data_IF_803754428579
#
_entry.id   IF_803754428579
#
_cell.length_a   1.000
_cell.length_b   1.000
_cell.length_c   1.000
_cell.angle_alpha   90.00
_cell.angle_beta   90.00
_cell.angle_gamma   90.00
#
_symmetry.space_group_name_H-M   'P 1'
#
loop_
_entity.id
_entity.type
_entity.pdbx_description
1 polymer ?
#
# COMPACT_ATOMS: atom_id res chain seq x y z
N UNK A 1 5.89 -23.17 14.49
CA UNK A 1 6.07 -21.96 14.43
C UNK A 1 5.46 -21.19 12.70
N UNK A 2 3.77 -20.56 13.03
CA UNK A 2 3.87 -20.78 11.81
C UNK A 2 3.24 -18.99 11.08
N UNK A 3 5.15 -19.48 10.64
CA UNK A 3 5.35 -18.41 9.36
C UNK A 3 4.46 -18.60 8.64
N UNK A 4 4.32 -17.90 7.51
CA UNK A 4 3.35 -17.58 6.29
C UNK A 4 4.37 -18.69 5.27
N UNK A 5 3.80 -19.98 5.00
CA UNK A 5 3.83 -20.41 3.65
C UNK A 5 4.09 -19.73 2.50
N UNK A 6 5.33 -20.22 1.89
CA UNK A 6 4.92 -19.57 0.61
C UNK A 6 4.59 -19.95 -0.28
N UNK A 7 3.41 -19.21 -1.54
CA UNK A 7 2.54 -19.80 -2.19
C UNK A 7 3.27 -20.33 -3.36
N UNK A 8 2.45 -21.22 -3.76
CA UNK A 8 3.45 -22.03 -5.45
C UNK A 8 3.35 -20.92 -6.37
N UNK A 9 2.47 -19.97 -6.77
CA UNK A 9 2.33 -19.15 -7.85
C UNK A 9 3.13 -17.66 -6.90
N UNK A 10 3.85 -17.76 -6.02
CA UNK A 10 4.24 -16.51 -5.83
C UNK A 10 5.59 -16.57 -5.76
N UNK A 11 6.27 -15.56 -6.28
CA UNK A 11 7.52 -15.13 -5.98
C UNK A 11 8.22 -14.58 -4.56
N UNK A 12 9.81 -14.88 -4.70
CA UNK A 12 10.31 -15.04 -3.39
C UNK A 12 10.34 -13.70 -2.75
N UNK A 13 10.21 -12.56 -3.61
CA UNK A 13 9.90 -11.26 -3.42
C UNK A 13 8.66 -10.30 -2.72
N UNK A 14 7.49 -11.29 -3.54
CA UNK A 14 5.99 -10.67 -3.15
C UNK A 14 6.19 -11.78 -1.31
N UNK A 15 6.45 -13.06 -1.06
CA UNK A 15 6.58 -13.52 -0.04
C UNK A 15 7.00 -13.18 0.67
N UNK A 16 8.39 -12.26 0.73
CA UNK A 16 9.01 -11.28 1.80
C UNK A 16 8.06 -10.24 2.22
N UNK A 17 7.47 -10.14 0.96
CA UNK A 17 6.47 -8.31 0.88
C UNK A 17 5.58 -8.89 2.43
N UNK A 18 5.25 -9.98 2.08
CA UNK A 18 4.10 -10.61 2.50
C UNK A 18 4.34 -11.17 4.16
N UNK A 19 5.58 -11.57 4.38
CA UNK A 19 6.02 -12.06 5.52
C UNK A 19 6.32 -10.99 6.17
N UNK A 20 6.90 -10.30 5.83
CA UNK A 20 7.35 -8.41 6.34
C UNK A 20 5.93 -7.50 6.92
N UNK A 21 5.14 -7.81 6.19
CA UNK A 21 3.71 -7.10 6.53
C UNK A 21 2.69 -7.81 7.39
N UNK A 22 3.17 -8.53 7.62
CA UNK A 22 2.02 -9.83 8.47
C UNK A 22 2.03 -9.16 10.15
N UNK A 23 1.18 -8.81 10.77
CA UNK A 23 0.68 -8.39 11.97
C UNK A 23 1.20 -9.19 12.46
N UNK A 24 0.92 -10.88 12.83
CA UNK A 24 1.28 -11.71 13.34
C UNK A 24 3.25 -12.00 13.76
N UNK A 25 4.21 -11.83 12.57
CA UNK A 25 4.98 -11.87 12.27
C UNK A 25 5.40 -10.25 13.33
N UNK A 26 4.57 -9.42 13.29
CA UNK A 26 4.97 -8.11 13.25
C UNK A 26 5.01 -8.05 15.08
N UNK A 27 4.34 -8.58 15.74
CA UNK A 27 4.13 -8.80 17.26
C UNK A 27 4.84 -9.80 17.46
N UNK A 28 5.36 -10.79 16.66
CA UNK A 28 5.85 -11.83 17.47
C UNK A 28 7.59 -11.46 16.98
N UNK A 29 8.02 -10.39 16.01
CA UNK A 29 9.72 -9.72 15.93
C UNK A 29 8.91 -8.36 16.12
N UNK A 30 9.21 -7.85 17.04
CA UNK A 30 9.02 -6.36 17.17
C UNK A 30 10.27 -5.71 16.28
N UNK A 31 11.39 -6.25 16.53
CA UNK A 31 12.42 -6.10 15.93
C UNK A 31 12.54 -6.51 14.46
N UNK A 32 13.30 -5.10 13.43
CA UNK A 32 12.76 -5.01 12.06
C UNK A 32 14.25 -6.15 11.99
N UNK A 33 15.31 -6.03 12.17
CA UNK A 33 16.38 -7.53 11.97
C UNK A 33 15.76 -8.83 11.94
N UNK A 34 15.52 -9.14 13.18
CA UNK A 34 15.20 -10.57 13.91
C UNK A 34 14.01 -11.11 12.48
N UNK A 35 12.65 -10.03 12.16
CA UNK A 35 12.01 -10.17 11.62
C UNK A 35 12.43 -10.29 10.31
N UNK A 36 13.28 -9.89 9.38
CA UNK A 36 14.02 -10.02 8.50
C UNK A 36 14.62 -11.27 8.53
N UNK A 37 15.53 -11.59 9.04
CA UNK A 37 15.71 -12.86 9.19
C UNK A 37 14.96 -13.72 9.22
N UNK A 38 14.19 -13.88 9.93
CA UNK A 38 13.09 -15.40 9.93
C UNK A 38 12.12 -15.17 8.92
N UNK A 39 11.99 -13.90 8.02
CA UNK A 39 11.35 -14.28 6.38
C UNK A 39 12.49 -14.41 5.52
N UNK A 40 13.54 -14.06 5.56
CA UNK A 40 14.28 -14.39 4.63
C UNK A 40 14.55 -15.77 4.87
N UNK A 41 14.85 -16.75 5.84
CA UNK A 41 14.92 -17.94 6.22
C UNK A 41 13.99 -19.12 5.47
N UNK A 42 12.93 -18.48 5.18
CA UNK A 42 11.18 -19.34 4.82
C UNK A 42 11.94 -19.02 3.34
N UNK A 43 12.17 -17.52 2.78
CA UNK A 43 12.43 -17.25 1.18
C UNK A 43 13.48 -18.18 0.66
N UNK A 44 14.18 -19.00 1.51
CA UNK A 44 15.00 -19.49 0.67
C UNK A 44 15.10 -20.15 0.72
N UNK A 45 13.92 -21.20 1.16
CA UNK A 45 13.83 -22.38 1.37
C UNK A 45 13.46 -22.81 -0.46
N UNK A 46 14.34 -24.19 -0.37
CA UNK A 46 14.40 -24.79 -1.93
C UNK A 46 15.18 -23.98 -2.94
N UNK A 47 16.12 -23.26 -2.37
CA UNK A 47 17.15 -22.57 -3.44
C UNK A 47 18.37 -23.40 -3.26
N UNK A 48 19.34 -23.82 -4.27
CA UNK A 48 20.71 -24.14 -4.02
C UNK A 48 21.31 -22.80 -3.33
N UNK A 49 22.34 -23.37 -2.61
CA UNK A 49 23.38 -22.03 -2.07
C UNK A 49 23.81 -21.30 -3.20
N UNK A 50 24.07 -20.98 -4.49
CA UNK A 50 24.61 -19.69 -5.30
C UNK A 50 22.96 -19.28 -5.19
N UNK A 51 21.84 -19.86 -5.39
CA UNK A 51 20.99 -18.90 -5.74
C UNK A 51 20.37 -18.41 -4.17
N UNK A 52 20.16 -18.74 -3.29
CA UNK A 52 20.19 -18.37 -2.56
C UNK A 52 21.21 -17.26 -1.74
N UNK A 53 22.17 -17.08 -2.02
CA UNK A 53 23.51 -16.37 -2.17
C UNK A 53 22.84 -15.32 -2.85
N UNK A 54 22.82 -15.47 -4.04
CA UNK A 54 21.95 -14.27 -5.17
C UNK A 54 20.59 -13.61 -4.75
N UNK A 55 19.92 -14.00 -4.39
CA UNK A 55 18.92 -13.37 -3.52
C UNK A 55 18.94 -12.79 -2.12
N UNK A 56 19.69 -13.53 -0.99
CA UNK A 56 20.13 -12.41 -0.46
C UNK A 56 20.81 -11.51 -0.37
N UNK A 57 21.63 -11.54 -1.17
CA UNK A 57 22.29 -9.88 -1.79
C UNK A 57 21.71 -9.27 -2.20
N UNK A 58 20.42 -9.64 -3.45
CA UNK A 58 19.80 -8.50 -4.18
C UNK A 58 18.70 -7.94 -3.32
N UNK A 59 18.12 -8.83 -2.39
CA UNK A 59 17.51 -8.33 -1.20
C UNK A 59 18.36 -7.44 0.04
N UNK A 60 19.45 -7.32 0.21
CA UNK A 60 20.16 -7.19 1.38
C UNK A 60 20.55 -5.43 0.04
N UNK A 61 20.98 -5.25 -1.05
CA UNK A 61 21.37 -4.59 -1.69
C UNK A 61 20.43 -3.76 -2.09
N UNK A 62 19.49 -4.32 -2.69
CA UNK A 62 18.39 -3.40 -3.43
C UNK A 62 17.31 -3.38 -2.77
N UNK A 63 17.36 -4.05 -1.68
CA UNK A 63 15.96 -3.53 -0.58
C UNK A 63 14.89 -4.84 -1.13
N UNK A 64 13.55 -5.05 -0.14
CA UNK A 64 12.54 -5.49 -0.36
C UNK A 64 11.09 -4.37 -0.89
N UNK A 65 10.22 -4.63 -1.76
CA UNK A 65 9.33 -3.75 -1.67
C UNK A 65 8.00 -4.29 -0.74
N UNK A 66 7.75 -3.24 -0.53
CA UNK A 66 6.09 -3.35 0.38
C UNK A 66 5.19 -3.43 -0.75
N UNK A 67 3.95 -4.20 -0.26
CA UNK A 67 2.93 -4.02 -0.97
C UNK A 67 1.60 -2.73 -0.40
N UNK A 68 1.04 -2.46 -1.15
CA UNK A 68 0.29 -1.40 -0.98
C UNK A 68 -0.61 -1.76 0.09
N UNK A 69 -0.99 -1.94 1.37
CA UNK A 69 -2.23 -1.96 1.98
C UNK A 69 -2.75 -1.15 2.94
N UNK A 70 -3.88 -1.11 3.54
CA UNK A 70 -4.33 0.09 4.04
C UNK A 70 -3.67 0.50 4.78
N UNK A 71 -2.93 -0.54 5.40
CA UNK A 71 -2.19 0.24 7.14
C UNK A 71 -0.46 1.31 6.60
N UNK A 72 -0.06 0.94 5.09
CA UNK A 72 0.93 1.49 4.64
C UNK A 72 0.63 2.58 3.47
N UNK A 73 -0.85 2.59 3.14
CA UNK A 73 -1.56 3.62 2.06
C UNK A 73 -1.34 4.84 2.98
N UNK A 74 -0.67 6.23 2.51
CA UNK A 74 -0.52 7.32 2.68
C UNK A 74 -0.92 8.34 1.31
N UNK A 75 -1.87 9.12 1.89
CA UNK A 75 -2.09 10.14 0.92
C UNK A 75 -0.80 11.72 1.15
N UNK A 76 -0.04 12.20 0.33
CA UNK A 76 1.01 13.03 0.43
C UNK A 76 -0.47 14.17 0.30
N UNK A 77 0.25 15.52 1.11
CA UNK A 77 -0.15 16.91 0.69
C UNK A 77 0.83 16.89 -0.82
N UNK A 78 0.38 18.16 -1.60
CA UNK A 78 1.27 18.75 -2.38
C UNK A 78 1.98 19.02 -2.21
N UNK A 79 2.59 19.74 -0.81
CA UNK A 79 4.02 20.25 -0.33
C UNK A 79 4.62 18.98 -0.20
N UNK A 80 4.34 18.01 0.64
CA UNK A 80 5.30 16.46 1.17
C UNK A 80 5.97 16.11 -0.62
N UNK A 81 5.55 16.02 -1.58
CA UNK A 81 5.78 15.93 -3.02
C UNK A 81 7.33 15.99 -2.86
N UNK A 82 8.14 15.73 -3.26
CA UNK A 82 9.21 15.97 -4.05
C UNK A 82 10.08 15.80 -5.18
N UNK A 83 9.61 16.64 -6.02
CA UNK A 83 9.98 16.56 -7.87
C UNK A 83 11.39 16.31 -7.89
N UNK A 84 11.84 14.38 -8.63
CA UNK A 84 13.11 13.85 -9.35
C UNK A 84 13.09 14.25 -10.45
N UNK A 85 12.06 14.83 -11.23
CA UNK A 85 12.09 14.90 -12.80
C UNK A 85 11.78 13.83 -13.36
N UNK A 86 11.47 13.10 -12.83
CA UNK A 86 10.68 11.63 -13.50
C UNK A 86 9.25 12.05 -14.22
N UNK A 87 8.44 11.22 -14.73
CA UNK A 87 7.52 11.12 -15.47
C UNK A 87 6.27 10.57 -14.87
N UNK A 88 5.54 11.23 -14.16
CA UNK A 88 4.44 11.35 -13.10
C UNK A 88 2.94 10.54 -13.75
N UNK A 89 2.48 9.74 -13.43
CA UNK A 89 1.30 9.16 -13.75
C UNK A 89 0.69 9.09 -12.31
N UNK A 90 -0.86 10.12 -12.61
CA UNK A 90 -1.93 9.69 -11.69
C UNK A 90 -2.44 8.41 -11.57
N UNK A 91 -2.73 7.94 -10.34
CA UNK A 91 -2.79 6.40 -9.78
C UNK A 91 -4.56 6.62 -9.36
N UNK A 92 -5.54 5.91 -9.96
CA UNK A 92 -6.62 5.67 -8.79
C UNK A 92 -6.69 4.39 -8.14
N UNK A 93 -6.86 4.37 -6.83
CA UNK A 93 -6.72 3.10 -6.32
C UNK A 93 -7.98 2.54 -6.02
N UNK A 94 -9.03 3.34 -6.05
CA UNK A 94 -10.72 3.04 -6.41
C UNK A 94 -10.37 2.36 -7.96
N UNK A 95 -10.47 2.64 -9.07
CA UNK A 95 -9.98 1.53 -10.02
C UNK A 95 -9.33 0.67 -9.88
N UNK A 96 -8.01 1.05 -9.50
CA UNK A 96 -7.03 -0.24 -9.59
C UNK A 96 -7.24 -1.47 -8.63
N UNK A 97 -7.99 -1.34 -7.56
CA UNK A 97 -8.64 -2.49 -6.35
C UNK A 97 -10.00 -1.90 -6.07
N UNK A 98 -10.63 -2.87 -7.32
CA UNK A 98 -11.91 -2.85 -7.34
C UNK A 98 -12.40 -3.66 -5.60
N UNK A 99 -13.10 -3.29 -4.67
CA UNK A 99 -13.70 -3.85 -3.54
C UNK A 99 -14.52 -5.19 -4.27
N UNK A 100 -14.85 -6.05 -3.46
CA UNK A 100 -15.74 -7.06 -3.62
C UNK A 100 -16.80 -6.67 -4.49
N UNK A 101 -17.80 -6.17 -4.22
CA UNK A 101 -19.04 -5.83 -4.42
C UNK A 101 -18.99 -4.56 -5.54
N UNK A 102 -17.87 -3.93 -6.03
CA UNK A 102 -17.72 -3.83 -7.24
C UNK A 102 -17.10 -4.59 -8.29
N UNK A 103 -16.36 -5.52 -7.87
CA UNK A 103 -16.01 -6.81 -8.86
C UNK A 103 -17.22 -7.37 -8.97
N UNK A 104 -18.15 -7.59 -8.12
CA UNK A 104 -19.61 -7.90 -8.57
C UNK A 104 -20.53 -7.52 -9.35
N UNK A 105 -20.49 -6.40 -9.44
CA UNK A 105 -21.31 -5.28 -10.26
C UNK A 105 -20.64 -5.17 -11.56
N UNK A 106 -19.02 -5.25 -11.77
CA UNK A 106 -19.03 -5.40 -12.95
C UNK A 106 -19.29 -6.94 -14.00
N UNK A 107 -19.10 -7.81 -13.09
CA UNK A 107 -19.40 -9.35 -13.56
C UNK A 107 -21.16 -9.52 -13.83
N UNK A 108 -21.99 -8.59 -13.13
CA UNK A 108 -23.03 -8.58 -13.70
C UNK A 108 -23.29 -7.84 -14.71
N UNK A 109 -22.81 -6.47 -14.52
CA UNK A 109 -22.66 -5.52 -15.97
C UNK A 109 -22.42 -6.42 -17.03
N UNK A 110 -21.21 -7.33 -17.27
CA UNK A 110 -20.33 -8.02 -18.34
C UNK A 110 -21.54 -9.18 -18.91
N UNK A 111 -22.09 -10.10 -17.91
CA UNK A 111 -23.02 -11.30 -18.20
C UNK A 111 -24.65 -10.65 -18.05
N UNK A 112 -24.79 -9.68 -17.78
CA UNK A 112 -26.21 -9.06 -17.98
C UNK A 112 -27.11 -10.17 -17.03
N UNK A 113 -28.43 -10.27 -18.14
CA UNK A 113 -29.17 -11.09 -18.17
C UNK A 113 -28.56 -13.28 -18.29
N UNK A 114 -27.03 -13.10 -18.23
CA UNK A 114 -27.03 -14.71 -17.82
C UNK A 114 -25.99 -14.88 -16.70
N UNK A 115 -26.28 -13.44 -15.80
CA UNK A 115 -25.44 -13.27 -14.45
C UNK A 115 -26.36 -14.26 -13.16
N UNK A 116 -25.43 -15.79 -12.77
CA UNK A 116 -25.95 -16.79 -12.12
C UNK A 116 -24.94 -16.24 -10.71
N UNK A 117 -25.66 -16.02 -9.84
CA UNK A 117 -24.22 -16.46 -8.40
C UNK A 117 -24.14 -17.68 -8.24
N UNK A 118 -22.72 -18.01 -8.06
CA UNK A 118 -22.78 -19.61 -7.36
C UNK A 118 -23.05 -19.36 -6.06
N UNK A 119 -23.75 -21.14 -6.29
CA UNK A 119 -24.49 -21.08 -4.89
C UNK A 119 -23.49 -21.71 -3.55
N UNK A 120 -22.49 -22.36 -3.94
CA UNK A 120 -21.52 -22.96 -3.10
C UNK A 120 -20.27 -22.06 -2.87
N UNK A 121 -19.54 -22.33 -1.86
CA UNK A 121 -18.10 -21.78 -2.11
C UNK A 121 -17.11 -22.52 -2.90
N UNK A 122 -17.22 -23.83 -2.91
CA UNK A 122 -16.79 -24.63 -4.08
C UNK A 122 -16.71 -23.85 -5.33
N UNK A 123 -18.12 -23.46 -5.55
CA UNK A 123 -18.35 -22.60 -7.01
C UNK A 123 -18.05 -21.42 -7.17
N UNK A 124 -17.41 -21.23 -6.65
CA UNK A 124 -16.81 -19.39 -6.33
C UNK A 124 -17.40 -18.74 -5.45
N UNK A 125 -18.73 -18.87 -4.70
CA UNK A 125 -19.59 -17.98 -4.16
C UNK A 125 -18.32 -17.14 -2.89
N UNK A 126 -18.10 -16.02 -2.45
CA UNK A 126 -17.69 -15.33 -1.57
C UNK A 126 -17.43 -16.20 0.02
N UNK A 127 -16.49 -16.29 0.44
CA UNK A 127 -16.71 -16.94 2.03
C UNK A 127 -17.20 -16.05 2.96
N UNK A 128 -18.25 -16.69 4.15
CA UNK A 128 -18.66 -15.62 5.14
C UNK A 128 -17.91 -14.71 6.17
N UNK A 129 -16.50 -15.00 5.96
CA UNK A 129 -15.20 -13.85 6.36
C UNK A 129 -14.93 -13.08 4.95
N UNK A 130 -14.79 -13.44 3.88
CA UNK A 130 -15.06 -12.46 2.73
C UNK A 130 -15.96 -11.52 2.19
N UNK A 131 -17.53 -11.88 3.10
CA UNK A 131 -18.64 -10.79 3.07
C UNK A 131 -18.92 -10.23 4.01
N UNK A 132 -18.30 -10.61 5.13
CA UNK A 132 -17.98 -9.71 6.65
C UNK A 132 -16.79 -8.89 6.15
N UNK A 133 -15.52 -8.76 5.73
CA UNK A 133 -14.68 -8.13 5.63
C UNK A 133 -15.49 -7.03 4.53
N UNK A 134 -16.02 -7.11 3.78
CA UNK A 134 -16.67 -6.11 2.21
C UNK A 134 -17.78 -5.21 3.16
N UNK A 135 -18.66 -6.01 3.91
CA UNK A 135 -19.48 -4.93 4.68
C UNK A 135 -18.88 -4.56 5.84
N UNK A 136 -17.41 -4.49 6.30
CA UNK A 136 -17.05 -4.07 7.07
C UNK A 136 -16.19 -2.73 6.57
N UNK A 137 -15.17 -3.03 5.07
CA UNK A 137 -14.33 -2.12 4.52
C UNK A 137 -15.21 -0.98 3.88
N UNK A 138 -17.26 -1.44 3.69
CA UNK A 138 -17.55 -0.74 2.29
C UNK A 138 -18.52 0.25 3.80
N UNK A 139 -18.49 0.22 4.75
CA UNK A 139 -18.94 1.31 5.94
C UNK A 139 -20.06 2.28 5.57
N UNK A 140 -21.56 1.67 5.98
CA UNK A 140 -22.52 1.61 5.86
C UNK A 140 -23.46 1.77 4.42
N UNK A 141 -24.33 0.85 4.60
CA UNK A 141 -25.17 1.03 3.09
C UNK A 141 -26.35 0.32 3.11
N UNK A 142 -26.51 -0.93 4.56
CA UNK A 142 -27.63 -2.14 4.11
C UNK A 142 -28.94 -1.59 5.69
N UNK A 143 -29.86 -1.15 5.39
CA UNK A 143 -31.04 -1.74 6.29
C UNK A 143 -30.69 -2.63 7.30
N UNK A 144 -30.34 -2.72 8.52
CA UNK A 144 -30.39 -3.90 9.44
C UNK A 144 -29.24 -3.87 10.19
N UNK A 145 -28.19 -3.20 10.48
CA UNK A 145 -26.88 -3.32 11.25
C UNK A 145 -27.31 -2.31 12.66
N UNK A 146 -27.78 -2.97 13.51
CA UNK A 146 -27.57 -2.39 14.83
C UNK A 146 -26.28 -2.31 15.11
N UNK A 147 -25.08 -1.14 15.12
CA UNK A 147 -24.11 -1.19 15.55
C UNK A 147 -24.69 -0.95 17.02
N UNK A 148 -24.34 -1.62 18.06
CA UNK A 148 -24.54 -1.23 19.61
C UNK A 148 -23.87 -0.06 20.01
N UNK A 149 -23.44 1.01 20.05
CA UNK A 149 -22.97 2.23 20.39
C UNK A 149 -23.02 1.95 22.09
N UNK A 150 -22.13 1.09 22.75
CA UNK A 150 -22.12 1.00 24.12
C UNK A 150 -20.64 1.30 24.55
N UNK A 151 -19.86 2.18 23.83
CA UNK A 151 -18.27 2.85 24.85
C UNK A 151 -17.72 3.67 23.93
N UNK A 152 -17.51 4.70 24.60
CA UNK A 152 -17.03 5.62 24.24
C UNK A 152 -17.13 7.18 23.63
N UNK A 153 -17.43 7.87 24.16
CA UNK A 153 -18.27 9.18 23.47
C UNK A 153 -17.97 9.94 22.16
N UNK A 154 -18.89 10.09 21.64
CA UNK A 154 -18.67 11.86 20.91
C UNK A 154 -18.01 11.05 19.50
N UNK A 155 -18.10 10.07 18.23
CA UNK A 155 -17.28 9.55 17.58
C UNK A 155 -18.36 10.61 15.89
N UNK A 156 -18.09 12.31 16.21
CA UNK A 156 -18.60 13.11 15.22
C UNK A 156 -18.14 12.68 13.69
N UNK A 157 -19.09 12.09 12.78
CA UNK A 157 -18.21 11.96 11.53
C UNK A 157 -18.43 13.18 10.43
N UNK A 158 -17.39 13.60 9.94
CA UNK A 158 -17.32 14.79 9.41
C UNK A 158 -17.54 14.25 7.88
N UNK A 159 -18.19 15.45 6.98
CA UNK A 159 -18.32 15.21 5.83
C UNK A 159 -17.98 16.42 4.77
N UNK A 160 -17.53 16.41 3.79
CA UNK A 160 -16.96 17.92 2.78
C UNK A 160 -18.01 17.99 1.64
N UNK A 161 -18.36 19.39 1.46
CA UNK A 161 -18.98 19.65 -0.25
C UNK A 161 -17.81 19.27 -0.88
N UNK A 162 -17.87 18.83 -2.04
CA UNK A 162 -17.38 18.42 -2.96
C UNK A 162 -17.02 19.92 -3.84
N UNK A 163 -17.69 20.96 -3.99
CA UNK A 163 -18.18 22.43 -4.59
C UNK A 163 -17.04 22.81 -3.99
N UNK A 164 -17.36 23.39 -2.50
CA UNK A 164 -17.02 24.35 -1.96
C UNK A 164 -16.15 24.02 -0.75
N UNK A 165 -15.85 22.91 -0.30
CA UNK A 165 -14.61 22.15 0.22
C UNK A 165 -14.98 22.85 2.11
N UNK A 166 -16.16 22.87 2.06
CA UNK A 166 -16.95 23.14 3.95
C UNK A 166 -17.01 21.61 4.41
N UNK A 167 -16.71 21.39 5.50
CA UNK A 167 -16.20 20.41 6.48
C UNK A 167 -17.68 20.63 7.59
N UNK A 168 -18.80 19.69 7.14
CA UNK A 168 -19.62 19.33 8.64
C UNK A 168 -19.59 18.26 8.82
N UNK A 169 -19.85 18.19 10.39
CA UNK A 169 -19.58 17.47 11.65
C UNK A 169 -21.48 16.28 11.86
N UNK A 170 -21.55 15.44 11.67
CA UNK A 170 -22.61 14.91 12.06
C UNK A 170 -22.67 13.48 13.00
N UNK A 171 -23.52 13.29 14.25
CA UNK A 171 -23.02 12.21 15.05
C UNK A 171 -23.85 11.10 14.29
N UNK A 172 -24.27 10.68 13.39
CA UNK A 172 -24.72 9.46 12.54
C UNK A 172 -23.78 9.65 10.86
N UNK A 173 -23.80 8.47 10.65
CA UNK A 173 -23.12 8.37 9.20
C UNK A 173 -24.20 8.09 8.44
N UNK A 174 -24.53 8.91 7.47
CA UNK A 174 -25.58 8.97 6.27
C UNK A 174 -25.09 9.37 5.07
N UNK A 175 -26.49 9.76 4.26
CA UNK A 175 -26.56 10.47 3.14
C UNK A 175 -26.37 11.97 3.22
N UNK A 176 -26.02 12.31 3.26
CA UNK A 176 -26.18 14.12 3.78
C UNK A 176 -26.38 14.98 2.57
N UNK A 177 -27.22 16.44 2.12
CA UNK A 177 -27.48 17.02 1.19
C UNK A 177 -27.11 18.34 1.86
N UNK A 178 -26.42 19.55 0.77
CA UNK A 178 -26.53 20.33 0.95
C UNK A 178 -26.68 21.14 0.01
N UNK A 179 -27.64 22.21 0.01
CA UNK A 179 -27.37 23.07 -1.39
C UNK A 179 -27.99 22.31 -2.68
N UNK A 180 -28.92 20.96 -2.65
CA UNK A 180 -28.36 20.06 -3.90
C UNK A 180 -27.33 19.33 -4.17
N UNK A 181 -26.47 19.25 -3.29
CA UNK A 181 -24.91 18.80 -3.72
C UNK A 181 -24.92 18.01 -2.25
N UNK A 182 -24.36 16.36 -3.23
CA UNK A 182 -24.34 15.57 -2.19
C UNK A 182 -23.08 15.89 -1.15
N UNK A 183 -22.68 15.23 0.01
CA UNK A 183 -21.98 15.43 0.91
C UNK A 183 -21.09 14.63 0.84
N UNK A 184 -19.74 14.39 0.95
CA UNK A 184 -18.92 13.21 0.88
C UNK A 184 -18.11 12.58 2.35
N UNK A 185 -18.67 11.60 2.86
CA UNK A 185 -17.68 11.41 4.20
C UNK A 185 -16.41 11.45 4.45
N UNK A 186 -15.37 11.79 5.12
CA UNK A 186 -14.55 11.64 5.46
C UNK A 186 -14.52 11.13 6.79
N UNK A 187 -14.92 9.55 6.33
CA UNK A 187 -14.02 8.25 7.21
C UNK A 187 -12.69 7.97 6.92
N UNK A 188 -11.91 7.38 7.30
CA UNK A 188 -10.46 7.01 7.41
C UNK A 188 -10.59 5.90 6.18
N UNK A 189 -11.41 4.91 5.50
CA UNK A 189 -11.28 4.27 4.38
C UNK A 189 -12.43 4.89 3.12
N UNK A 190 -13.22 5.73 3.62
CA UNK A 190 -13.71 6.44 2.41
C UNK A 190 -13.09 7.93 2.31
N UNK A 191 -11.58 8.27 2.65
CA UNK A 191 -11.06 9.25 1.96
C UNK A 191 -9.69 9.08 1.05
N UNK A 192 -9.91 7.54 0.70
CA UNK A 192 -9.15 7.25 -0.15
C UNK A 192 -9.97 6.88 -1.52
N UNK A 193 -11.18 6.48 -1.53
CA UNK A 193 -12.11 6.92 -2.87
C UNK A 193 -12.50 7.92 -3.62
N UNK A 194 -11.24 8.01 -4.55
CA UNK A 194 -11.51 8.98 -5.61
C UNK A 194 -10.20 9.90 -5.15
N UNK A 195 -9.53 9.90 -4.03
CA UNK A 195 -8.21 10.68 -4.06
C UNK A 195 -6.90 9.93 -4.74
N UNK A 196 -6.32 10.57 -6.14
CA UNK A 196 -5.24 9.89 -6.45
C UNK A 196 -4.19 10.43 -6.25
N UNK A 197 -3.36 9.48 -5.84
CA UNK A 197 -1.47 9.68 -5.34
C UNK A 197 -0.60 9.78 -6.82
N UNK A 198 0.17 10.41 -6.89
CA UNK A 198 0.70 10.26 -8.41
C UNK A 198 1.91 9.31 -7.70
N UNK A 199 2.34 8.31 -9.01
CA UNK A 199 3.17 7.00 -9.45
C UNK A 199 4.77 7.99 -9.85
N UNK A 200 5.93 7.18 -8.77
CA UNK A 200 7.45 7.82 -9.69
C UNK A 200 7.24 9.48 -8.96
N UNK A 201 6.71 9.81 -7.93
CA UNK A 201 6.71 11.03 -7.01
C UNK A 201 7.07 10.79 -5.80
N UNK A 202 8.41 10.66 -5.20
CA UNK A 202 8.86 10.95 -4.17
C UNK A 202 8.07 11.73 -3.14
N UNK A 203 7.63 11.60 -2.00
CA UNK A 203 7.38 12.46 -1.02
C UNK A 203 8.21 11.76 0.26
N UNK A 204 7.88 12.78 1.54
CA UNK A 204 8.29 12.93 3.03
C UNK A 204 7.66 12.31 3.73
N UNK A 205 8.15 11.20 4.10
CA UNK A 205 7.38 10.45 5.69
C UNK A 205 8.16 10.80 6.72
N UNK A 206 7.77 11.99 7.97
CA UNK A 206 8.42 12.62 8.76
C UNK A 206 8.13 11.55 9.66
N UNK A 207 6.95 10.79 9.99
CA UNK A 207 6.89 9.69 11.12
C UNK A 207 7.18 8.19 10.70
N UNK A 208 8.08 7.84 9.53
CA UNK A 208 7.98 7.32 9.24
C UNK A 208 9.67 6.37 9.47
N UNK A 209 9.43 4.87 8.84
CA UNK A 209 10.79 4.49 8.89
C UNK A 209 11.57 5.19 8.33
N UNK A 210 11.38 5.57 7.48
CA UNK A 210 12.34 5.98 6.16
C UNK A 210 11.64 7.70 5.92
N UNK A 211 13.18 8.26 5.66
CA UNK A 211 13.07 9.39 4.94
C UNK A 211 11.57 9.88 3.62
N UNK A 212 12.21 8.99 3.13
CA UNK A 212 11.16 9.40 1.63
C UNK A 212 10.42 7.76 1.62
N UNK A 213 9.30 8.09 0.87
CA UNK A 213 8.43 6.95 0.16
C UNK A 213 8.19 7.51 -1.11
N UNK A 214 7.66 6.05 -2.03
CA UNK A 214 7.63 6.66 -3.12
C UNK A 214 6.41 5.64 -3.85
N UNK A 215 5.60 6.11 -4.50
CA UNK A 215 4.73 4.40 -5.41
C UNK A 215 5.33 4.35 -6.84
N UNK A 216 5.62 3.11 -7.35
CA UNK A 216 6.17 2.42 -8.55
C UNK A 216 5.02 1.32 -8.95
N UNK A 217 5.39 1.29 -10.33
CA UNK A 217 4.90 -0.22 -10.21
C UNK A 217 5.63 -1.48 -10.63
N UNK A 218 5.79 -2.03 -9.56
CA UNK A 218 6.94 -3.38 -9.74
C UNK A 218 6.92 -3.86 -11.14
N UNK A 219 7.67 -5.02 -11.46
CA UNK A 219 8.05 -6.06 -12.86
C UNK A 219 6.99 -6.83 -13.42
N UNK A 220 5.68 -6.90 -12.15
CA UNK A 220 4.77 -7.61 -12.76
C UNK A 220 3.07 -6.58 -12.68
N UNK A 221 3.48 -5.51 -13.08
CA UNK A 221 2.44 -4.27 -13.13
C UNK A 221 2.17 -3.82 -11.71
N UNK A 222 2.26 -4.48 -10.46
CA UNK A 222 1.08 -4.22 -9.45
C UNK A 222 2.01 -2.77 -8.84
N UNK A 223 1.62 -1.99 -8.30
CA UNK A 223 1.58 -0.70 -7.47
C UNK A 223 1.87 -1.17 -6.02
N UNK A 224 3.28 -1.01 -5.83
CA UNK A 224 4.43 -0.94 -4.45
C UNK A 224 4.93 0.34 -4.34
N UNK A 225 4.67 0.10 -2.94
CA UNK A 225 5.62 0.96 -2.30
C UNK A 225 6.64 1.16 -1.90
N UNK A 226 7.77 2.07 -2.11
CA UNK A 226 9.00 2.10 -2.11
C UNK A 226 9.48 3.13 -1.11
N UNK A 227 10.54 2.55 -0.04
CA UNK A 227 10.59 3.50 1.21
C UNK A 227 12.33 3.71 1.17
N UNK A 228 13.06 4.72 1.40
CA UNK A 228 14.31 4.97 1.30
C UNK A 228 14.84 5.97 1.67
N UNK A 229 15.79 6.27 2.00
CA UNK A 229 16.96 7.58 2.99
C UNK A 229 16.58 7.19 4.24
N UNK A 230 17.70 7.62 5.29
CA UNK A 230 17.79 7.25 6.65
C UNK A 230 17.10 8.70 7.47
N UNK A 231 16.23 8.55 8.04
CA UNK A 231 15.44 9.91 8.71
C UNK A 231 16.69 10.45 9.46
N UNK A 232 17.87 10.35 10.11
CA UNK A 232 18.47 10.32 10.78
C UNK A 232 19.85 10.97 10.10
N UNK A 233 20.40 10.81 8.60
CA UNK A 233 20.89 11.50 8.24
C UNK A 233 20.75 12.51 6.99
N UNK A 234 21.50 13.30 6.67
CA UNK A 234 21.29 14.37 5.97
C UNK A 234 22.46 13.80 4.45
N UNK A 235 22.01 14.01 3.13
CA UNK A 235 22.07 14.22 2.31
C UNK A 235 23.17 15.07 1.48
N UNK A 236 24.64 15.24 2.00
CA UNK A 236 25.65 16.06 2.00
C UNK A 236 25.98 16.09 0.12
N UNK A 237 24.96 16.34 -0.18
CA UNK A 237 25.29 16.54 -2.51
C UNK A 237 25.90 17.73 -2.99
N UNK A 238 25.88 18.90 -2.10
CA UNK A 238 27.27 19.87 -2.11
C UNK A 238 28.53 19.60 -2.10
N UNK A 239 28.83 18.33 -1.29
CA UNK A 239 30.50 17.83 -1.70
C UNK A 239 30.48 16.48 -2.68
N UNK A 240 31.57 16.94 -3.37
CA UNK A 240 31.55 16.20 -4.86
C UNK A 240 32.28 14.97 -4.40
N UNK A 241 33.07 14.43 -3.55
CA UNK A 241 33.98 13.78 -2.89
C UNK A 241 32.93 12.86 -2.29
N UNK A 242 32.06 13.30 -1.43
CA UNK A 242 30.93 12.40 -0.91
C UNK A 242 29.97 11.75 -1.72
N UNK A 243 29.60 12.78 -3.04
CA UNK A 243 28.90 12.24 -3.89
C UNK A 243 29.39 11.07 -4.61
N UNK A 244 30.70 11.33 -5.63
CA UNK A 244 31.53 10.42 -5.67
C UNK A 244 31.52 9.05 -5.45
N UNK A 245 32.17 8.79 -4.28
CA UNK A 245 31.98 8.06 -3.35
C UNK A 245 30.65 7.76 -2.74
N UNK A 246 29.38 8.16 -2.86
CA UNK A 246 28.19 7.17 -2.98
C UNK A 246 27.51 6.66 -3.96
N UNK A 247 27.91 7.22 -5.15
CA UNK A 247 27.50 6.84 -6.14
C UNK A 247 28.50 5.90 -6.65
N UNK A 248 29.60 5.48 -6.57
CA UNK A 248 30.27 3.89 -6.58
C UNK A 248 30.26 3.40 -5.47
N UNK A 249 29.86 3.06 -5.22
CA UNK A 249 29.45 1.92 -3.85
C UNK A 249 27.79 1.36 -4.51
N UNK A 250 27.53 2.57 -5.09
CA UNK A 250 25.79 2.11 -5.03
C UNK A 250 25.78 1.79 -6.55
N UNK A 251 26.50 1.49 -7.32
CA UNK A 251 26.60 1.67 -8.74
C UNK A 251 25.64 2.47 -9.65
N UNK A 252 25.65 3.29 -8.96
CA UNK A 252 24.02 4.27 -9.37
C UNK A 252 24.79 5.05 -11.01
N UNK A 253 26.07 4.60 -11.72
CA UNK A 253 25.98 5.24 -12.64
C UNK A 253 26.19 3.73 -13.86
N UNK A 254 26.41 3.00 -13.62
CA UNK A 254 26.27 1.54 -13.97
C UNK A 254 24.95 0.56 -14.10
N UNK A 255 24.45 0.71 -13.11
CA UNK A 255 23.28 -0.29 -12.81
C UNK A 255 22.56 0.55 -11.30
N UNK A 256 21.80 1.72 -11.70
CA UNK A 256 20.98 2.10 -10.48
C UNK A 256 19.57 0.86 -10.19
N UNK A 257 19.54 0.14 -10.86
CA UNK A 257 18.21 -0.82 -11.08
C UNK A 257 16.43 -0.18 -11.04
N UNK A 258 15.65 -0.96 -11.44
CA UNK A 258 14.27 -0.55 -11.90
C UNK A 258 13.84 0.46 -10.45
N UNK A 259 12.47 1.14 -11.10
CA UNK A 259 12.01 2.07 -10.18
C UNK A 259 11.81 1.62 -8.70
N UNK A 260 11.55 0.21 -8.79
CA UNK A 260 10.42 -0.40 -7.61
C UNK A 260 11.72 -0.94 -6.66
N UNK A 261 12.68 -0.05 -6.98
CA UNK A 261 13.75 -0.71 -5.90
C UNK A 261 14.68 0.71 -5.75
N UNK A 262 14.44 0.46 -3.95
CA UNK A 262 15.38 1.61 -3.46
C UNK A 262 16.40 2.04 -4.06
N UNK A 263 17.17 1.27 -4.16
CA UNK A 263 18.60 1.98 -5.16
C UNK A 263 18.47 3.24 -5.64
N UNK A 264 17.58 2.76 -6.92
CA UNK A 264 17.35 3.71 -7.96
C UNK A 264 16.61 5.29 -7.65
N UNK A 265 15.84 5.23 -6.65
CA UNK A 265 15.69 6.40 -5.64
C UNK A 265 16.72 7.40 -5.35
N UNK A 266 17.88 6.67 -4.26
CA UNK A 266 18.95 7.07 -3.53
C UNK A 266 19.73 7.28 -4.69
N UNK A 267 20.00 6.71 -5.58
CA UNK A 267 21.21 7.56 -7.03
C UNK A 267 20.15 8.38 -7.35
N UNK A 268 19.25 8.83 -7.15
CA UNK A 268 18.40 10.06 -8.15
C UNK A 268 18.60 11.53 -7.14
N UNK A 269 18.45 10.59 -5.86
CA UNK A 269 18.47 12.30 -5.05
C UNK A 269 20.67 12.24 -4.94
N UNK A 270 21.23 11.72 -5.08
CA UNK A 270 22.54 11.68 -4.68
C UNK A 270 23.18 12.43 -6.03
#
# INVERSE_FOLDING_TARGET
MPLPERRDDESRENYMSRCMSNDKIAKEFPDQERRTAVCMSKALEGLSSMAAADFKYNLEELGYTEEVTEDNFYIPTTAEYVDFGEPEEDWDIAVAKPGLWENIRRKKEREGKNYKPARTEKEGRPTQEQLKRAQEEEGCGGRGCNCKAEHLGYSAYQYENPKTGEVFTYSRMGNYKKDGVMLIYKGKAAEYKGRKVKLNKPFRTPDGPKKFAVYTKNGSGKVVIVRFGDPNMEIKKDDPARRKSFRARHKCDTAPGPKWKARYWSCRKW
#
